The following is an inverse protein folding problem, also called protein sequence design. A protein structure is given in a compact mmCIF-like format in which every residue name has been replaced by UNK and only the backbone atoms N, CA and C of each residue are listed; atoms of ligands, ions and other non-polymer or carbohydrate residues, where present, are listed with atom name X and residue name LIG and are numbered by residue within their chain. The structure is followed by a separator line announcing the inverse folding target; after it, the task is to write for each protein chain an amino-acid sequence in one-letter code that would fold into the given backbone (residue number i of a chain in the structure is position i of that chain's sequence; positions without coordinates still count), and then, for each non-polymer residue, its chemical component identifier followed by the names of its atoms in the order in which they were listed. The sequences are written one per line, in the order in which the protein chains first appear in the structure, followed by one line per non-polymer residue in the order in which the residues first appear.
data_IF_039769249558
#
_entry.id   IF_039769249558
#
_cell.length_a   1.000
_cell.length_b   1.000
_cell.length_c   1.000
_cell.angle_alpha   90.00
_cell.angle_beta   90.00
_cell.angle_gamma   90.00
#
_symmetry.space_group_name_H-M   'P 1'
#
loop_
_entity.id
_entity.type
_entity.pdbx_description
1 polymer ?
#
# COMPACT_ATOMS: atom_id res chain seq x y z
N UNK A 1 4.82 -8.41 -18.68
CA UNK A 1 4.70 -8.03 -17.18
C UNK A 1 3.26 -8.83 -17.10
N UNK A 2 3.02 -9.16 -15.59
CA UNK A 2 2.08 -10.32 -15.85
C UNK A 2 1.37 -8.97 -14.05
N UNK A 3 0.35 -9.26 -14.05
CA UNK A 3 -0.04 -8.61 -12.59
C UNK A 3 -1.44 -9.25 -12.58
N UNK A 4 -2.06 -9.86 -10.67
CA UNK A 4 -3.04 -9.77 -10.69
C UNK A 4 -4.05 -8.90 -10.48
N UNK A 5 -4.97 -8.88 -10.87
CA UNK A 5 -6.40 -7.60 -10.83
C UNK A 5 -7.49 -8.60 -9.82
N UNK A 6 -7.70 -8.07 -8.63
CA UNK A 6 -8.98 -8.62 -8.00
C UNK A 6 -9.50 -7.32 -7.68
N UNK A 7 -11.17 -8.00 -7.70
CA UNK A 7 -12.17 -7.44 -7.66
C UNK A 7 -13.11 -7.98 -7.02
N UNK A 8 -12.77 -8.79 -5.87
CA UNK A 8 -13.98 -9.56 -5.09
C UNK A 8 -14.09 -8.75 -3.62
N UNK A 9 -13.32 -7.53 -3.31
CA UNK A 9 -13.51 -7.35 -2.33
C UNK A 9 -14.67 -5.90 -2.55
N UNK A 10 -15.20 -5.61 -3.62
CA UNK A 10 -16.53 -5.48 -4.11
C UNK A 10 -16.46 -3.82 -3.79
N UNK A 11 -15.83 -3.04 -2.42
CA UNK A 11 -15.53 -1.57 -2.68
C UNK A 11 -14.59 -1.05 -3.30
N UNK A 12 -13.43 -1.89 -3.40
CA UNK A 12 -11.98 -1.44 -3.74
C UNK A 12 -11.76 -2.38 -4.66
N UNK A 13 -10.77 -2.09 -5.66
CA UNK A 13 -10.18 -3.38 -6.45
C UNK A 13 -8.83 -3.42 -5.61
N UNK A 14 -8.36 -4.72 -6.24
CA UNK A 14 -6.75 -5.03 -5.63
C UNK A 14 -6.20 -4.63 -6.76
N UNK A 15 -4.48 -4.18 -6.79
CA UNK A 15 -3.48 -5.21 -7.85
C UNK A 15 -2.24 -5.23 -7.47
N UNK A 16 -1.70 -6.20 -8.14
CA UNK A 16 -0.20 -6.76 -7.37
C UNK A 16 0.32 -7.62 -8.77
N UNK A 17 1.51 -6.31 -8.80
CA UNK A 17 2.69 -6.86 -10.26
C UNK A 17 3.31 -8.05 -9.60
N UNK A 18 3.99 -8.89 -10.20
CA UNK A 18 4.67 -10.13 -10.72
C UNK A 18 6.06 -8.93 -9.89
N UNK A 19 6.45 -9.76 -8.94
CA UNK A 19 7.64 -9.01 -8.73
C UNK A 19 8.08 -7.89 -7.40
N UNK A 20 7.03 -7.61 -7.67
CA UNK A 20 6.40 -6.06 -6.63
C UNK A 20 5.56 -6.75 -5.68
N UNK A 21 6.47 -6.99 -4.32
CA UNK A 21 5.34 -6.72 -3.08
C UNK A 21 4.65 -6.01 -2.65
N UNK A 22 4.08 -5.23 -3.27
CA UNK A 22 2.84 -4.06 -2.76
C UNK A 22 1.33 -4.71 -3.56
N UNK A 23 0.53 -4.91 -2.60
CA UNK A 23 -0.58 -4.94 -3.30
C UNK A 23 -1.39 -3.15 -3.50
N UNK A 24 -1.47 -2.97 -4.43
CA UNK A 24 -2.09 -1.74 -4.75
C UNK A 24 -3.66 -1.90 -4.72
N UNK A 25 -4.20 -0.86 -3.82
CA UNK A 25 -5.47 -0.56 -2.81
C UNK A 25 -6.30 0.51 -4.28
N UNK A 26 -7.11 -0.28 -5.17
CA UNK A 26 -7.65 0.84 -6.32
C UNK A 26 -9.36 1.20 -5.85
N UNK A 27 -9.16 2.39 -6.10
CA UNK A 27 -10.90 3.16 -6.40
C UNK A 27 -11.11 3.24 -7.96
N UNK A 28 -12.23 2.12 -8.19
CA UNK A 28 -12.82 2.66 -9.51
C UNK A 28 -14.15 4.31 -9.97
N UNK A 29 -13.23 4.42 -11.12
CA UNK A 29 -14.44 5.60 -11.19
C UNK A 29 -14.50 5.46 -12.91
N UNK A 30 -15.96 5.89 -12.83
CA UNK A 30 -16.13 5.60 -14.08
C UNK A 30 -15.86 6.94 -15.21
N UNK A 31 -15.60 6.61 -16.45
CA UNK A 31 -14.99 6.72 -17.43
C UNK A 31 -15.81 7.57 -18.33
N UNK A 32 -16.04 9.13 -19.12
CA UNK A 32 -16.42 8.70 -19.80
C UNK A 32 -16.35 8.08 -21.15
N UNK A 33 -17.59 7.63 -21.69
CA UNK A 33 -17.84 6.70 -22.47
C UNK A 33 -18.47 5.40 -21.62
N UNK A 34 -18.61 5.13 -20.31
CA UNK A 34 -19.09 3.70 -19.92
C UNK A 34 -17.72 2.59 -19.69
N UNK A 35 -16.91 3.04 -19.49
CA UNK A 35 -15.57 1.96 -19.03
C UNK A 35 -15.73 2.63 -17.54
N UNK A 36 -14.52 2.08 -16.81
CA UNK A 36 -13.90 2.13 -15.35
C UNK A 36 -12.50 2.52 -14.91
N UNK A 37 -12.59 3.68 -14.60
CA UNK A 37 -10.87 4.47 -14.00
C UNK A 37 -10.22 3.78 -13.12
N UNK A 38 -9.11 2.91 -12.68
CA UNK A 38 -9.15 2.54 -10.95
C UNK A 38 -7.66 3.38 -11.40
N UNK A 39 -7.84 4.05 -9.91
CA UNK A 39 -6.45 4.91 -9.58
C UNK A 39 -6.37 4.43 -7.78
N UNK A 40 -5.32 4.60 -7.48
CA UNK A 40 -4.37 4.17 -5.97
C UNK A 40 -4.69 5.61 -5.45
N UNK A 41 -5.14 5.30 -4.11
CA UNK A 41 -5.36 6.62 -2.99
C UNK A 41 -4.90 7.98 -3.22
N UNK A 42 -3.76 8.42 -4.33
CA UNK A 42 -2.55 9.31 -4.50
C UNK A 42 -3.36 9.74 -5.72
N UNK A 43 -4.42 9.17 -6.55
CA UNK A 43 -4.89 9.23 -8.22
C UNK A 43 -4.52 8.87 -9.11
N UNK A 44 -3.06 8.29 -8.60
CA UNK A 44 -2.11 7.55 -9.75
C UNK A 44 -3.17 6.84 -10.75
N UNK A 45 -3.19 6.96 -12.05
CA UNK A 45 -3.76 6.00 -13.08
C UNK A 45 -3.07 4.82 -13.02
N UNK A 46 -3.48 3.51 -12.88
CA UNK A 46 -3.33 2.53 -12.52
C UNK A 46 -4.02 1.41 -13.72
N UNK A 47 -5.09 1.33 -13.87
CA UNK A 47 -6.07 0.68 -15.20
C UNK A 47 -6.95 1.41 -15.83
N UNK A 48 -7.21 0.89 -16.78
CA UNK A 48 -8.65 1.34 -17.79
C UNK A 48 -9.35 -0.03 -17.93
N UNK A 49 -10.35 0.23 -18.08
CA UNK A 49 -11.29 -0.99 -18.27
C UNK A 49 -12.18 -0.13 -19.62
N UNK A 50 -11.95 -1.17 -20.25
CA UNK A 50 -13.42 -0.21 -21.26
C UNK A 50 -14.95 -1.10 -21.07
N UNK A 51 -16.07 -0.47 -21.74
CA UNK A 51 -17.27 -1.12 -21.48
C UNK A 51 -17.33 -2.58 -21.95
N UNK A 52 -16.54 -3.01 -22.81
CA UNK A 52 -16.18 -4.13 -23.45
C UNK A 52 -15.47 -5.41 -22.63
N UNK A 53 -14.63 -4.84 -21.32
CA UNK A 53 -13.80 -5.58 -20.49
C UNK A 53 -12.31 -5.15 -20.67
N UNK A 54 -12.27 -4.92 -22.00
CA UNK A 54 -10.68 -4.22 -22.42
C UNK A 54 -9.80 -3.83 -21.18
N UNK A 55 -8.46 -4.24 -21.18
CA UNK A 55 -7.86 -3.47 -19.56
C UNK A 55 -6.62 -3.48 -20.34
N UNK A 56 -6.35 -1.95 -20.04
CA UNK A 56 -4.95 -0.92 -20.06
C UNK A 56 -4.65 -0.77 -19.13
N UNK A 57 -3.07 -1.31 -18.47
CA UNK A 57 -2.69 -1.38 -17.74
C UNK A 57 -1.51 0.28 -17.54
N UNK A 58 -1.44 1.01 -16.61
CA UNK A 58 -0.23 1.97 -16.33
C UNK A 58 -0.21 2.24 -15.55
N UNK A 59 1.82 2.02 -16.55
CA UNK A 59 2.97 1.72 -15.12
C UNK A 59 3.86 3.25 -14.95
N UNK A 60 4.79 3.47 -13.98
CA UNK A 60 5.64 4.52 -14.32
C UNK A 60 6.50 4.35 -15.25
N UNK A 61 7.07 3.51 -15.89
CA UNK A 61 8.36 2.74 -16.60
C UNK A 61 7.24 2.86 -17.97
N UNK A 62 5.70 2.98 -18.34
CA UNK A 62 5.16 2.92 -19.53
C UNK A 62 3.63 3.63 -19.17
N UNK A 63 4.07 5.12 -19.27
CA UNK A 63 2.85 5.72 -18.81
C UNK A 63 1.84 6.09 -20.88
N UNK A 64 1.93 5.73 -21.15
CA UNK A 64 0.94 5.83 -22.26
C UNK A 64 0.53 4.61 -22.19
N UNK A 65 0.14 3.34 -21.65
CA UNK A 65 -0.51 2.47 -21.18
C UNK A 65 0.04 1.09 -22.15
N UNK A 66 -0.65 0.20 -22.00
CA UNK A 66 -0.55 -1.33 -21.90
C UNK A 66 -1.65 -2.01 -21.97
N UNK A 67 -1.94 -2.26 -23.53
CA UNK A 67 -3.56 -3.86 -23.53
C UNK A 67 -2.97 -4.62 -22.73
N UNK A 68 -3.47 -5.35 -21.77
CA UNK A 68 -3.74 -6.61 -20.95
C UNK A 68 -4.56 -7.72 -21.63
N UNK A 69 -4.15 -8.78 -21.37
CA UNK A 69 -5.22 -9.97 -21.91
C UNK A 69 -5.17 -10.66 -20.35
N UNK A 70 -6.30 -11.20 -20.27
CA UNK A 70 -6.53 -12.16 -19.18
C UNK A 70 -5.84 -13.83 -19.86
N UNK A 71 -5.00 -14.27 -18.35
CA UNK A 71 -4.13 -15.20 -18.54
C UNK A 71 -4.65 -16.09 -17.90
N UNK A 72 -5.75 -15.81 -16.95
CA UNK A 72 -6.39 -16.85 -16.14
C UNK A 72 -6.52 -16.48 -14.49
N UNK A 73 -7.34 -17.43 -13.92
CA UNK A 73 -7.98 -17.17 -12.28
C UNK A 73 -6.81 -17.09 -11.48
N UNK A 74 -6.78 -16.17 -11.14
CA UNK A 74 -5.46 -16.04 -9.84
C UNK A 74 -6.62 -15.94 -8.62
N UNK A 75 -5.82 -16.49 -7.31
CA UNK A 75 -6.22 -16.72 -5.71
C UNK A 75 -7.11 -15.16 -5.27
N UNK A 76 -7.80 -14.93 -4.28
CA UNK A 76 -8.04 -13.61 -4.02
C UNK A 76 -6.75 -13.17 -3.60
N UNK A 77 -6.57 -11.64 -3.13
CA UNK A 77 -5.89 -10.96 -2.92
C UNK A 77 -6.29 -10.85 -1.16
N UNK A 78 -5.60 -11.38 -0.48
CA UNK A 78 -5.66 -10.95 1.08
C UNK A 78 -4.76 -10.98 1.82
N UNK A 79 -4.53 -10.28 3.05
CA UNK A 79 -3.53 -10.01 3.89
C UNK A 79 -3.17 -11.45 4.62
N UNK A 80 -1.35 -11.52 4.32
CA UNK A 80 -1.77 -12.95 5.28
C UNK A 80 -1.73 -12.46 6.74
N UNK A 81 -2.42 -13.97 7.27
CA UNK A 81 -2.37 -14.43 8.92
C UNK A 81 -1.18 -14.47 9.30
N UNK A 82 -0.62 -13.93 9.92
CA UNK A 82 0.62 -13.84 10.49
C UNK A 82 0.47 -14.12 12.14
N UNK A 83 1.01 -15.69 12.48
CA UNK A 83 1.54 -15.49 13.66
C UNK A 83 1.99 -14.08 14.97
N UNK A 84 2.30 -14.30 16.15
CA UNK A 84 2.74 -12.87 17.01
C UNK A 84 4.12 -12.94 16.90
N UNK A 85 5.02 -14.36 16.82
CA UNK A 85 6.14 -14.50 17.41
C UNK A 85 7.13 -14.42 15.48
N UNK A 86 5.97 -15.07 14.68
CA UNK A 86 6.89 -14.85 13.13
C UNK A 86 6.52 -13.40 12.75
N UNK A 87 6.03 -12.54 13.29
CA UNK A 87 5.12 -10.73 13.44
C UNK A 87 6.50 -10.34 13.70
N UNK A 88 6.91 -10.71 15.29
CA UNK A 88 8.13 -10.07 16.42
C UNK A 88 9.44 -10.50 14.81
N UNK A 89 9.98 -11.97 14.44
CA UNK A 89 10.70 -12.03 13.27
C UNK A 89 11.30 -11.17 12.15
N UNK A 90 9.85 -11.20 11.62
CA UNK A 90 9.75 -10.06 10.49
C UNK A 90 10.16 -8.74 10.68
N UNK A 91 9.51 -8.18 12.14
CA UNK A 91 9.92 -6.94 12.36
C UNK A 91 11.37 -6.62 12.33
N UNK A 92 11.69 -7.40 13.36
CA UNK A 92 13.50 -6.77 13.42
C UNK A 92 14.26 -7.59 12.33
N UNK A 93 13.96 -8.07 11.18
CA UNK A 93 14.42 -8.14 9.64
C UNK A 93 14.10 -6.76 9.42
N UNK A 94 12.82 -6.57 9.11
CA UNK A 94 12.30 -5.54 8.07
C UNK A 94 12.86 -3.75 8.97
N UNK A 95 13.04 -4.17 10.28
CA UNK A 95 14.28 -2.73 10.79
C UNK A 95 15.09 -2.55 10.39
N UNK A 96 16.10 -3.90 10.52
CA UNK A 96 17.30 -4.20 10.03
C UNK A 96 17.48 -3.43 8.18
N UNK A 97 16.74 -3.66 7.50
CA UNK A 97 16.48 -3.64 5.93
C UNK A 97 15.94 -2.28 6.21
N UNK A 98 15.40 -1.84 6.75
CA UNK A 98 15.06 -0.04 6.62
C UNK A 98 15.99 0.76 6.89
N UNK A 99 16.88 0.60 7.91
CA UNK A 99 18.09 1.65 8.68
C UNK A 99 19.03 1.28 7.38
N UNK A 100 19.23 0.04 7.06
CA UNK A 100 20.51 0.21 5.32
C UNK A 100 19.92 0.84 4.60
N UNK A 101 18.52 1.09 3.81
CA UNK A 101 17.97 1.74 2.56
C UNK A 101 17.79 3.10 3.05
N UNK A 102 17.33 3.32 4.50
CA UNK A 102 17.59 5.00 4.65
C UNK A 102 18.32 5.17 4.83
N UNK A 103 19.41 4.80 5.32
CA UNK A 103 20.54 5.45 5.92
C UNK A 103 21.03 5.83 7.08
N UNK A 104 19.75 5.43 8.32
CA UNK A 104 19.79 6.18 9.42
C UNK A 104 18.69 4.74 10.13
N UNK A 105 19.09 4.69 11.52
CA UNK A 105 18.10 4.13 12.25
C UNK A 105 16.86 3.76 12.72
N UNK A 106 15.79 3.09 12.12
CA UNK A 106 14.42 3.33 12.37
C UNK A 106 13.32 2.71 13.33
N UNK A 107 13.37 3.16 14.46
CA UNK A 107 12.42 1.99 15.21
C UNK A 107 11.45 1.98 14.67
N UNK A 108 10.17 1.04 14.73
CA UNK A 108 9.05 0.28 14.33
C UNK A 108 8.01 0.04 15.58
N UNK A 109 7.43 0.77 15.94
CA UNK A 109 6.53 0.60 17.68
C UNK A 109 5.04 0.16 16.68
N UNK A 110 4.90 -1.50 17.53
CA UNK A 110 3.15 -1.51 16.87
C UNK A 110 3.21 -2.16 18.25
N UNK A 111 1.42 -2.58 17.90
CA UNK A 111 1.00 -3.03 19.19
C UNK A 111 0.88 -4.06 19.77
N UNK A 112 1.54 -4.73 20.70
CA UNK A 112 1.83 -5.86 21.75
C UNK A 112 0.75 -7.39 21.30
N UNK A 113 -0.37 -7.12 21.23
CA UNK A 113 -1.17 -8.22 20.76
C UNK A 113 -2.16 -7.32 20.25
N UNK A 114 -2.35 -8.91 19.37
CA UNK A 114 -3.31 -9.03 18.22
C UNK A 114 -3.52 -10.04 17.57
N UNK A 115 -4.58 -10.02 17.09
CA UNK A 115 -4.90 -11.58 16.56
C UNK A 115 -4.05 -11.81 15.16
N UNK A 116 -4.04 -13.31 14.70
CA UNK A 116 -3.01 -13.22 13.45
C UNK A 116 -3.55 -12.24 11.92
N UNK A 117 -4.68 -11.93 11.67
CA UNK A 117 -5.18 -11.47 10.64
C UNK A 117 -4.90 -9.98 10.75
N UNK A 118 -4.95 -9.64 12.03
CA UNK A 118 -4.28 -7.92 12.61
C UNK A 118 -3.13 -7.99 12.07
N UNK A 119 -2.12 -8.85 12.81
CA UNK A 119 -0.54 -8.81 12.64
C UNK A 119 -0.44 -9.11 11.10
N UNK A 120 -1.17 -9.45 10.19
CA UNK A 120 -1.05 -9.54 8.32
C UNK A 120 -0.70 -8.23 8.23
N UNK A 121 -1.63 -7.44 8.35
CA UNK A 121 -2.07 -6.20 7.61
C UNK A 121 -0.97 -4.96 8.75
N UNK A 122 -1.12 -5.50 10.09
CA UNK A 122 0.32 -4.29 10.43
C UNK A 122 1.59 -4.18 9.90
N UNK A 123 1.53 -5.70 9.66
CA UNK A 123 3.46 -6.17 8.90
C UNK A 123 3.23 -5.22 7.61
N UNK A 124 2.11 -5.60 6.81
CA UNK A 124 2.28 -5.05 5.30
C UNK A 124 2.51 -3.68 5.69
N UNK A 125 1.53 -2.67 6.53
CA UNK A 125 1.51 -1.57 6.73
C UNK A 125 3.12 -1.22 6.78
N UNK A 126 3.78 -1.79 7.81
CA UNK A 126 5.09 -1.44 8.38
C UNK A 126 5.81 -1.69 7.23
N UNK A 127 5.82 -2.40 6.28
CA UNK A 127 6.77 -2.72 4.99
C UNK A 127 6.86 -1.62 4.11
N UNK A 128 4.73 -1.19 3.91
CA UNK A 128 4.98 0.19 3.21
C UNK A 128 5.56 0.94 3.58
N UNK A 129 5.42 1.09 4.83
CA UNK A 129 6.50 2.74 5.57
C UNK A 129 7.74 2.41 5.20
N UNK A 130 8.46 1.04 5.23
CA UNK A 130 10.00 1.06 5.21
C UNK A 130 10.42 1.27 3.57
N UNK A 131 9.15 1.29 2.91
CA UNK A 131 9.10 1.19 1.41
C UNK A 131 9.16 2.69 0.97
N UNK A 132 8.02 3.15 1.65
CA UNK A 132 7.84 4.88 1.48
C UNK A 132 9.05 5.94 1.82
N UNK A 133 9.67 5.27 2.95
CA UNK A 133 10.41 6.26 3.49
C UNK A 133 11.91 5.89 2.99
N UNK A 134 12.55 4.46 1.97
CA UNK A 134 13.36 4.41 1.26
C UNK A 134 13.35 4.84 -0.02
N UNK A 135 11.76 5.51 -0.50
CA UNK A 135 11.51 6.38 -1.68
C UNK A 135 11.48 7.72 -1.65
N UNK A 136 11.76 8.28 -0.13
CA UNK A 136 11.67 9.44 0.09
C UNK A 136 13.09 10.25 0.08
N UNK A 137 13.34 11.19 -0.75
CA UNK A 137 14.93 12.24 -1.14
C UNK A 137 14.86 12.58 1.02
N UNK A 138 16.41 12.01 1.57
CA UNK A 138 16.53 12.73 2.68
C UNK A 138 15.28 12.96 3.71
N UNK A 139 15.22 11.65 4.62
CA UNK A 139 14.21 11.44 5.50
C UNK A 139 14.51 11.95 6.91
N UNK A 140 14.07 12.73 8.14
CA UNK A 140 14.42 12.76 8.84
C UNK A 140 13.67 11.88 10.01
N UNK A 141 13.08 11.03 9.62
CA UNK A 141 11.87 10.21 10.17
C UNK A 141 12.90 8.82 11.37
N UNK A 142 12.85 8.77 12.33
CA UNK A 142 13.54 8.09 13.09
C UNK A 142 12.59 7.02 14.16
N UNK A 143 11.19 7.27 14.05
CA UNK A 143 10.18 6.19 14.45
C UNK A 143 9.24 6.75 14.05
N UNK A 144 8.75 4.96 13.42
CA UNK A 144 7.13 4.89 12.78
C UNK A 144 6.44 4.14 14.31
N UNK A 145 5.48 4.29 14.34
CA UNK A 145 4.23 4.19 15.06
C UNK A 145 3.12 3.79 14.51
N UNK A 146 2.93 2.34 14.91
CA UNK A 146 1.91 1.88 14.05
C UNK A 146 0.83 1.67 14.96
N UNK A 147 -0.65 2.21 15.00
CA UNK A 147 -2.02 2.13 15.75
C UNK A 147 -3.05 1.22 14.82
N UNK A 148 -3.51 0.87 15.45
CA UNK A 148 -5.01 -0.04 15.39
C UNK A 148 -6.13 0.91 15.55
N UNK A 149 -6.95 1.52 14.88
CA UNK A 149 -7.87 2.77 14.20
C UNK A 149 -9.39 1.70 13.50
N UNK A 150 -10.37 2.80 12.89
CA UNK A 150 -11.66 2.87 12.59
C UNK A 150 -11.28 2.71 11.06
N UNK A 151 -10.41 3.52 10.46
CA UNK A 151 -9.86 4.12 9.40
C UNK A 151 -8.52 4.27 9.28
N UNK A 152 -7.68 4.17 7.68
CA UNK A 152 -6.59 4.24 8.09
C UNK A 152 -6.11 5.69 7.67
N UNK A 153 -4.85 5.56 8.03
CA UNK A 153 -4.43 7.52 7.77
C UNK A 153 -2.76 7.26 8.26
N UNK A 154 -2.26 8.09 7.84
CA UNK A 154 -0.65 8.70 7.84
C UNK A 154 -0.43 9.87 8.33
N UNK A 155 0.32 10.40 9.41
CA UNK A 155 0.78 12.14 9.59
C UNK A 155 2.58 11.79 9.90
N UNK A 156 3.02 12.88 9.83
CA UNK A 156 4.33 13.04 10.00
C UNK A 156 4.36 14.01 10.85
N UNK A 157 4.73 14.24 12.11
CA UNK A 157 5.21 14.74 13.76
C UNK A 157 6.73 14.76 13.71
N UNK A 158 7.51 16.31 13.16
CA UNK A 158 8.74 15.71 13.47
C UNK A 158 9.80 14.75 12.79
N UNK A 159 10.15 14.33 13.71
CA UNK A 159 10.92 13.04 13.23
C UNK A 159 9.85 11.19 13.94
N UNK A 160 8.68 11.70 14.08
CA UNK A 160 7.76 10.70 13.93
C UNK A 160 6.90 10.25 13.05
N UNK A 161 6.50 9.59 12.50
CA UNK A 161 5.80 9.05 11.63
C UNK A 161 4.23 8.12 11.99
N UNK A 162 3.61 8.52 12.17
CA UNK A 162 2.23 7.74 12.61
C UNK A 162 1.39 7.51 11.86
N UNK A 163 1.21 5.67 11.73
CA UNK A 163 0.47 5.38 10.98
C UNK A 163 -0.76 4.52 11.30
N UNK A 164 -1.58 4.58 11.05
CA UNK A 164 -3.00 4.16 11.67
C UNK A 164 -3.57 3.26 10.64
N UNK A 165 -4.02 2.02 10.84
CA UNK A 165 -4.52 1.01 9.99
C UNK A 165 -6.04 0.54 10.71
N UNK A 166 -6.56 0.25 9.94
CA UNK A 166 -7.97 -0.40 9.74
C UNK A 166 -7.95 -1.73 9.05
N UNK A 167 -7.53 -2.80 9.85
CA UNK A 167 -7.27 -4.08 9.85
C UNK A 167 -8.92 -5.14 9.21
N UNK A 168 -10.07 -3.97 9.73
CA UNK A 168 -11.19 -4.90 8.83
C UNK A 168 -11.25 -4.75 7.92
N UNK A 169 -10.28 -3.52 7.14
CA UNK A 169 -10.52 -3.21 5.08
C UNK A 169 -9.62 -4.52 4.82
N UNK A 170 -8.86 -5.15 5.26
CA UNK A 170 -7.58 -6.03 4.77
C UNK A 170 -6.39 -4.61 4.53
N UNK A 171 -6.10 -4.96 2.53
CA UNK A 171 -5.08 -3.90 2.40
C UNK A 171 -5.50 -2.90 2.25
N UNK A 172 -7.07 -2.54 2.03
CA UNK A 172 -7.31 -0.90 2.57
C UNK A 172 -7.17 -0.68 3.17
N UNK A 173 -7.04 -1.21 4.41
CA UNK A 173 -7.15 -0.57 5.70
C UNK A 173 -5.69 0.03 6.11
N UNK A 174 -4.91 0.27 5.08
CA UNK A 174 -3.28 0.91 5.26
C UNK A 174 -2.97 1.79 4.38
N UNK A 175 -2.38 2.67 4.71
CA UNK A 175 -1.14 3.85 3.60
C UNK A 175 -0.50 3.26 2.41
N UNK A 176 -0.86 3.31 1.25
CA UNK A 176 0.56 2.77 0.54
C UNK A 176 1.64 3.40 0.79
N UNK A 177 2.82 3.28 -0.08
CA UNK A 177 4.21 3.38 0.15
C UNK A 177 4.33 4.82 -0.18
N UNK A 178 3.40 4.77 -1.37
CA UNK A 178 3.66 6.25 -2.24
C UNK A 178 2.87 7.32 -1.06
N UNK A 179 1.66 7.20 -0.73
CA UNK A 179 1.22 7.94 0.44
C UNK A 179 2.28 8.50 1.45
N UNK A 180 2.86 7.03 1.89
CA UNK A 180 4.07 7.68 3.15
C UNK A 180 4.84 8.33 2.71
N UNK A 181 5.24 8.11 1.59
CA UNK A 181 6.66 8.84 1.03
C UNK A 181 5.94 9.96 0.88
N UNK A 182 4.72 10.68 0.47
CA UNK A 182 4.29 12.00 -0.21
C UNK A 182 4.39 12.62 1.33
N UNK A 183 3.44 12.12 2.44
CA UNK A 183 3.61 12.49 3.77
C UNK A 183 4.95 13.09 3.72
N UNK A 184 6.16 11.94 4.09
CA UNK A 184 7.68 11.97 4.68
C UNK A 184 7.94 13.65 3.76
N UNK A 185 7.47 13.26 2.07
CA UNK A 185 8.51 14.76 1.34
C UNK A 185 7.57 16.16 1.58
N UNK A 186 6.41 16.00 2.49
CA UNK A 186 6.04 17.33 2.46
C UNK A 186 4.80 17.69 0.98
N UNK A 187 4.60 16.48 0.35
CA UNK A 187 3.69 16.74 -1.40
C UNK A 187 2.43 16.00 -0.82
N UNK A 188 2.28 16.18 0.94
CA UNK A 188 0.36 16.41 0.78
C UNK A 188 -0.23 17.41 0.51
N UNK A 189 -0.89 17.56 -0.42
CA UNK A 189 -2.33 17.70 -0.89
C UNK A 189 -3.30 17.23 0.46
N UNK A 190 -3.46 17.99 1.21
CA UNK A 190 -4.65 17.77 2.19
C UNK A 190 -6.11 17.97 1.07
N UNK A 191 -7.35 17.14 2.02
CA UNK A 191 -8.40 18.15 0.96
C UNK A 191 -8.34 19.44 2.01
N UNK A 192 -8.58 20.05 0.67
CA UNK A 192 -9.16 21.71 1.27
C UNK A 192 -10.35 21.45 1.76
N UNK A 193 -10.83 21.65 3.05
CA UNK A 193 -11.58 22.05 3.76
C UNK A 193 -12.35 21.14 3.65
#
# INVERSE_FOLDING_TARGET
MRFTFDRSGGRVALLRFEGDPEVHVLRSVMAAGGGEIYRTEDGNLMLRVTPHGSITVYTRANRAGAPASEDGRAAPLTPEAVAFADMQRRFRELQSRAARNVGQTVTFVVPAQMSAPKAGVVLDAAERAAAGLAAAPLTNVRRVVITIGTTPGVLLRGEQLSIQVAPQMGYAGRPSSNAIRNVVTGQVQGPEQ
#
